data_IF_710773139405
#
_entry.id   IF_710773139405
#
_cell.length_a   1.000
_cell.length_b   1.000
_cell.length_c   1.000
_cell.angle_alpha   90.00
_cell.angle_beta   90.00
_cell.angle_gamma   90.00
#
_symmetry.space_group_name_H-M   'P 1'
#
loop_
_entity.id
_entity.type
_entity.pdbx_description
1 polymer ?
#
# COMPACT_ATOMS: atom_id res chain seq x y z
N UNK A 1 -8.26 14.56 17.08
CA UNK A 1 -8.36 12.86 16.61
C UNK A 1 -9.23 12.61 15.84
N UNK A 2 -8.95 11.87 14.55
CA UNK A 2 -10.11 11.33 14.04
C UNK A 2 -10.74 10.20 14.70
N UNK A 3 -11.93 10.22 14.95
CA UNK A 3 -12.97 9.12 15.71
C UNK A 3 -12.68 8.01 14.57
N UNK A 4 -11.77 6.69 15.12
CA UNK A 4 -12.65 5.27 14.62
C UNK A 4 -13.75 5.12 14.93
N UNK A 5 -14.44 4.17 13.86
CA UNK A 5 -15.56 3.65 14.35
C UNK A 5 -15.38 2.33 14.67
N UNK A 6 -16.23 1.98 15.17
CA UNK A 6 -16.29 0.34 15.73
C UNK A 6 -17.64 -0.13 14.55
N UNK A 7 -17.32 -1.01 13.68
CA UNK A 7 -18.09 -1.77 13.13
C UNK A 7 -18.32 -2.91 13.37
N UNK A 8 -19.79 -3.51 13.10
CA UNK A 8 -19.47 -5.65 12.75
C UNK A 8 -19.91 -5.75 11.29
N UNK A 9 -19.32 -6.61 11.07
CA UNK A 9 -19.49 -7.28 9.79
C UNK A 9 -19.30 -8.43 9.84
N UNK A 10 -19.84 -9.33 8.49
CA UNK A 10 -19.52 -10.61 8.38
C UNK A 10 -18.83 -10.70 6.98
N UNK A 11 -17.84 -11.74 7.36
CA UNK A 11 -16.95 -12.07 6.03
C UNK A 11 -17.39 -12.39 4.89
N UNK A 12 -16.98 -12.20 3.72
CA UNK A 12 -18.12 -12.58 2.42
C UNK A 12 -17.68 -14.06 2.26
N UNK A 13 -16.00 -14.78 2.70
CA UNK A 13 -15.31 -15.54 2.34
C UNK A 13 -15.98 -16.89 3.24
N UNK A 14 -16.13 -16.83 4.44
CA UNK A 14 -16.16 -17.99 5.31
C UNK A 14 -17.43 -17.55 5.98
N UNK A 15 -18.04 -16.18 6.24
CA UNK A 15 -19.13 -15.95 7.00
C UNK A 15 -18.78 -15.90 8.89
N UNK A 16 -18.40 -15.44 8.88
CA UNK A 16 -17.65 -15.51 10.52
C UNK A 16 -17.80 -13.86 10.44
N UNK A 17 -18.80 -13.62 11.17
CA UNK A 17 -19.03 -12.25 12.19
C UNK A 17 -18.29 -11.54 13.31
N UNK A 18 -17.67 -10.49 12.97
CA UNK A 18 -16.78 -9.99 14.11
C UNK A 18 -16.84 -8.46 14.01
N UNK A 19 -16.47 -7.67 15.70
CA UNK A 19 -16.34 -6.61 15.38
C UNK A 19 -14.63 -6.22 14.87
N UNK A 20 -14.73 -4.84 13.97
CA UNK A 20 -13.45 -4.25 13.28
C UNK A 20 -13.81 -2.77 13.74
N UNK A 21 -12.59 -2.47 13.21
CA UNK A 21 -12.46 -0.55 13.49
C UNK A 21 -11.83 -0.45 12.42
N UNK A 22 -13.00 0.68 11.90
CA UNK A 22 -12.39 1.50 10.27
C UNK A 22 -11.44 2.63 10.80
N UNK A 23 -10.94 2.78 9.74
CA UNK A 23 -9.81 4.27 9.39
C UNK A 23 -10.85 5.53 9.96
N UNK A 24 -11.40 6.18 10.67
CA UNK A 24 -12.07 7.03 10.65
C UNK A 24 -11.02 8.07 9.75
N UNK A 25 -11.70 9.35 9.56
CA UNK A 25 -10.76 10.40 8.96
C UNK A 25 -10.18 11.34 9.68
N UNK A 26 -8.93 10.97 9.30
CA UNK A 26 -7.81 11.75 10.22
C UNK A 26 -6.88 13.21 9.41
N UNK A 27 -6.70 13.73 9.83
CA UNK A 27 -5.93 14.60 9.92
C UNK A 27 -4.38 14.46 9.63
N UNK A 28 -4.27 15.15 8.36
CA UNK A 28 -2.84 14.85 7.64
C UNK A 28 -1.85 15.84 8.31
N UNK A 29 -0.69 16.55 8.20
CA UNK A 29 -0.12 18.02 8.23
C UNK A 29 1.20 17.81 6.82
N UNK A 30 1.13 16.88 5.89
CA UNK A 30 1.65 16.53 4.99
C UNK A 30 1.91 15.33 4.39
N UNK A 31 2.63 14.88 3.80
CA UNK A 31 3.44 13.60 3.11
C UNK A 31 4.92 13.39 3.33
N UNK A 32 5.41 12.07 3.74
CA UNK A 32 6.75 11.86 2.85
C UNK A 32 7.19 11.46 1.73
N UNK A 33 8.37 11.41 1.29
CA UNK A 33 8.64 11.13 0.25
C UNK A 33 7.66 10.47 -0.69
N UNK A 34 7.50 9.32 -0.15
CA UNK A 34 6.81 7.72 -0.48
C UNK A 34 5.40 7.97 -0.25
N UNK A 35 5.02 9.67 -0.21
CA UNK A 35 3.50 9.87 0.00
C UNK A 35 2.91 9.27 1.20
N UNK A 36 3.37 8.37 2.22
CA UNK A 36 3.11 8.27 3.46
C UNK A 36 2.48 9.95 4.29
N UNK A 37 1.51 9.73 4.41
CA UNK A 37 0.65 10.73 5.27
C UNK A 37 1.27 11.03 6.63
N UNK A 38 1.47 12.19 7.03
CA UNK A 38 1.98 12.54 8.17
C UNK A 38 0.78 12.65 8.91
N UNK A 39 0.59 11.72 9.92
CA UNK A 39 -0.56 12.13 11.14
C UNK A 39 -0.13 12.65 12.17
N UNK A 40 -0.44 13.86 12.85
CA UNK A 40 0.16 14.64 13.89
C UNK A 40 -0.06 13.27 15.41
N UNK A 41 0.56 13.16 16.07
CA UNK A 41 0.80 12.34 18.01
C UNK A 41 2.04 11.34 17.31
N UNK A 42 1.60 10.16 18.16
CA UNK A 42 2.31 9.28 18.40
C UNK A 42 3.05 8.79 16.84
N UNK A 43 4.05 7.90 16.87
CA UNK A 43 4.19 7.15 15.91
C UNK A 43 3.02 5.85 15.50
N UNK A 44 3.11 5.46 17.33
CA UNK A 44 1.89 4.66 16.77
C UNK A 44 0.40 4.91 16.34
N UNK A 45 0.12 5.87 16.58
CA UNK A 45 -1.24 6.50 16.02
C UNK A 45 -1.27 6.70 14.81
N UNK A 46 -0.16 6.75 13.97
CA UNK A 46 0.14 7.14 12.54
C UNK A 46 -0.25 5.57 12.42
N UNK A 47 0.43 4.42 12.45
CA UNK A 47 0.58 3.20 12.34
C UNK A 47 -0.79 2.47 12.54
N UNK A 48 -1.69 2.96 13.62
CA UNK A 48 -2.99 2.02 13.68
C UNK A 48 -3.79 2.63 12.62
N UNK A 49 -3.75 3.98 12.54
CA UNK A 49 -4.79 5.15 11.52
C UNK A 49 -4.37 4.00 10.09
N UNK A 50 -3.35 3.64 9.61
CA UNK A 50 -2.84 2.79 8.67
C UNK A 50 -3.59 1.74 8.61
N UNK A 51 -2.85 0.86 9.74
CA UNK A 51 -3.53 -0.52 9.81
C UNK A 51 -5.10 -0.66 9.10
N UNK A 52 -5.80 0.55 10.27
CA UNK A 52 -7.32 0.45 10.42
C UNK A 52 -7.67 0.72 8.97
N UNK A 53 -6.90 0.81 7.53
CA UNK A 53 -7.30 1.12 6.29
C UNK A 53 -7.77 -0.43 5.26
N UNK A 54 -7.39 -1.41 6.14
CA UNK A 54 -7.35 -2.79 5.43
C UNK A 54 -8.37 -3.27 6.37
N UNK A 55 -9.37 -4.49 6.51
CA UNK A 55 -10.22 -4.99 7.40
C UNK A 55 -9.77 -6.26 6.67
N UNK A 56 -9.14 -7.37 7.82
CA UNK A 56 -9.00 -8.71 7.88
C UNK A 56 -9.71 -9.89 8.91
N UNK A 57 -10.31 -10.86 8.54
CA UNK A 57 -11.54 -11.90 9.34
C UNK A 57 -9.91 -12.20 9.68
N UNK A 58 -10.53 -12.19 11.01
CA UNK A 58 -9.61 -13.15 12.30
C UNK A 58 -9.84 -14.86 12.32
N UNK A 59 -10.85 -15.27 11.55
CA UNK A 59 -11.37 -16.58 11.01
C UNK A 59 -10.31 -17.44 10.01
N UNK A 60 -10.72 -16.84 9.26
CA UNK A 60 -10.31 -17.18 7.56
C UNK A 60 -9.01 -16.54 6.99
N UNK A 61 -8.50 -15.26 7.71
CA UNK A 61 -7.50 -14.08 7.01
C UNK A 61 -7.97 -13.31 6.01
N UNK A 62 -9.42 -13.58 5.14
CA UNK A 62 -9.66 -12.80 4.03
C UNK A 62 -9.71 -11.36 4.46
N UNK A 63 -8.55 -10.63 3.58
CA UNK A 63 -9.08 -9.45 4.01
C UNK A 63 -8.93 -7.85 2.78
N UNK A 64 -9.97 -7.41 2.74
CA UNK A 64 -9.84 -6.28 1.90
C UNK A 64 -9.63 -4.55 2.27
N UNK A 65 -9.44 -3.71 1.60
CA UNK A 65 -9.18 -2.42 1.50
C UNK A 65 -10.78 -2.04 1.58
N UNK A 66 -11.42 -2.24 0.46
CA UNK A 66 -12.97 -1.90 0.61
C UNK A 66 -13.98 -2.85 1.91
N UNK A 67 -15.13 -1.94 2.27
CA UNK A 67 -16.10 -2.51 3.08
C UNK A 67 -16.28 -4.03 2.42
N UNK A 68 -16.61 -4.67 3.79
CA UNK A 68 -17.17 -6.42 3.48
C UNK A 68 -18.22 -6.54 2.48
N UNK A 69 -18.94 -5.58 3.42
CA UNK A 69 -20.73 -5.30 2.87
C UNK A 69 -20.96 -4.87 1.39
N UNK A 70 -19.58 -4.08 1.01
CA UNK A 70 -20.04 -3.85 -0.57
C UNK A 70 -19.06 -4.92 -1.09
N UNK A 71 -18.43 -5.78 -0.67
CA UNK A 71 -17.69 -7.04 -1.64
C UNK A 71 -18.62 -8.09 -2.00
N UNK A 72 -19.10 -8.30 -3.70
CA UNK A 72 -19.43 -9.08 -3.78
C UNK A 72 -18.67 -10.34 -4.54
N UNK A 73 -18.50 -11.25 -4.11
CA UNK A 73 -17.39 -12.26 -4.37
C UNK A 73 -18.22 -13.91 -5.58
N UNK A 74 -18.02 -14.22 -6.25
CA UNK A 74 -18.25 -15.36 -7.20
C UNK A 74 -17.70 -16.45 -6.02
N UNK A 75 -17.93 -17.53 -6.94
CA UNK A 75 -18.04 -18.88 -6.04
C UNK A 75 -16.20 -19.58 -5.84
N UNK A 76 -15.87 -18.97 -7.43
CA UNK A 76 -14.59 -19.52 -8.04
C UNK A 76 -13.54 -18.32 -7.17
N UNK A 77 -14.35 -17.01 -6.75
CA UNK A 77 -12.99 -16.19 -6.01
C UNK A 77 -12.83 -16.28 -4.52
N UNK A 78 -13.83 -17.09 -3.85
CA UNK A 78 -14.07 -17.04 -2.95
C UNK A 78 -12.74 -18.74 -2.58
N UNK A 79 -13.43 -19.57 -3.32
CA UNK A 79 -12.70 -20.97 -3.48
C UNK A 79 -10.92 -20.44 -3.79
N UNK A 80 -10.62 -19.88 -4.45
CA UNK A 80 -9.47 -19.39 -4.59
C UNK A 80 -8.56 -18.86 -3.65
N UNK A 81 -9.43 -17.54 -3.11
CA UNK A 81 -8.98 -16.73 -1.74
C UNK A 81 -8.77 -18.01 -0.82
N UNK A 82 -9.57 -18.79 -0.84
CA UNK A 82 -9.81 -19.72 0.70
C UNK A 82 -8.52 -21.08 0.70
N UNK A 83 -7.83 -21.27 -0.54
CA UNK A 83 -6.67 -22.31 -1.26
C UNK A 83 -5.35 -21.36 -1.04
N UNK A 84 -5.31 -19.98 -1.69
CA UNK A 84 -4.16 -19.32 -1.28
C UNK A 84 -3.81 -18.72 0.14
N UNK A 85 -5.01 -18.33 0.88
CA UNK A 85 -4.86 -17.88 1.99
C UNK A 85 -4.45 -18.84 2.85
N UNK A 86 -4.87 -20.44 2.72
CA UNK A 86 -4.82 -21.83 3.28
C UNK A 86 -2.97 -22.26 3.15
N UNK A 87 -2.51 -21.74 2.24
CA UNK A 87 -1.06 -22.09 1.54
C UNK A 87 -0.45 -21.51 1.86
N UNK A 88 -0.47 -19.71 2.46
CA UNK A 88 0.73 -18.92 2.34
C UNK A 88 1.29 -19.06 3.61
N UNK A 89 2.49 -18.60 3.38
CA UNK A 89 3.55 -19.49 4.26
C UNK A 89 3.56 -17.92 5.55
N UNK A 90 3.15 -16.53 5.32
CA UNK A 90 3.46 -15.62 6.21
C UNK A 90 2.21 -15.70 6.80
N UNK A 91 1.09 -16.04 6.59
CA UNK A 91 -0.29 -16.06 6.98
C UNK A 91 -0.18 -17.35 8.06
N UNK A 92 0.06 -18.35 7.95
CA UNK A 92 0.55 -19.63 8.52
C UNK A 92 1.66 -19.35 10.03
N UNK A 93 2.86 -18.77 9.57
CA UNK A 93 3.92 -18.09 10.83
C UNK A 93 3.05 -17.11 11.80
N UNK A 94 2.24 -16.01 11.36
CA UNK A 94 1.87 -14.78 11.93
C UNK A 94 0.33 -14.88 12.47
N UNK A 95 -0.17 -16.32 12.19
CA UNK A 95 -1.54 -16.54 12.91
C UNK A 95 -1.83 -16.09 14.12
N UNK A 96 -0.80 -16.13 14.95
CA UNK A 96 -0.89 -15.43 16.32
C UNK A 96 0.16 -14.35 16.67
N UNK A 97 -0.39 -13.26 17.43
CA UNK A 97 0.21 -12.09 17.80
C UNK A 97 0.61 -11.21 16.21
N UNK A 98 -0.25 -10.90 15.72
CA UNK A 98 -0.20 -10.53 14.09
C UNK A 98 0.35 -9.11 14.00
N UNK A 99 1.30 -8.88 13.61
CA UNK A 99 2.04 -7.84 12.88
C UNK A 99 0.91 -6.76 12.26
N UNK A 100 1.39 -5.49 12.50
CA UNK A 100 0.09 -4.73 11.79
C UNK A 100 -0.14 -4.65 10.06
N UNK A 101 1.04 -5.04 9.53
CA UNK A 101 1.39 -5.02 7.85
C UNK A 101 0.37 -6.43 7.67
N UNK A 102 -0.06 -7.13 8.26
CA UNK A 102 -0.16 -8.39 8.00
C UNK A 102 -1.35 -8.30 7.05
N UNK A 103 -2.08 -7.90 7.55
CA UNK A 103 -3.92 -7.46 6.92
C UNK A 103 -3.44 -6.80 5.64
N UNK A 104 -2.29 -6.14 5.19
CA UNK A 104 -1.87 -5.89 3.83
C UNK A 104 -1.41 -7.25 3.15
N UNK A 105 -0.80 -7.80 3.40
CA UNK A 105 -0.28 -8.80 2.89
C UNK A 105 -1.49 -10.02 2.53
N UNK A 106 -2.63 -9.94 3.41
CA UNK A 106 -3.44 -11.06 2.99
C UNK A 106 -4.55 -10.28 1.92
N UNK A 107 -4.32 -8.78 2.21
CA UNK A 107 -5.61 -8.00 0.93
C UNK A 107 -4.63 -8.07 -0.39
N UNK A 108 -3.14 -8.13 -0.58
CA UNK A 108 -2.76 -8.39 -1.46
C UNK A 108 -3.16 -10.00 -1.81
N UNK A 109 -3.01 -10.80 -1.32
CA UNK A 109 -2.83 -11.97 -1.42
C UNK A 109 -4.67 -12.72 -2.44
N UNK A 110 -5.11 -11.99 -1.41
CA UNK A 110 -7.03 -11.84 -1.72
C UNK A 110 -7.28 -10.67 -2.91
N UNK A 111 -6.47 -9.97 -3.33
CA UNK A 111 -6.57 -9.07 -4.22
C UNK A 111 -6.44 -9.57 -5.66
N UNK A 112 -5.08 -10.51 -5.57
CA UNK A 112 -4.97 -11.18 -6.71
C UNK A 112 -5.77 -12.02 -7.68
N UNK A 113 -6.57 -12.86 -6.59
CA UNK A 113 -7.65 -13.63 -6.62
C UNK A 113 -9.19 -13.07 -7.17
N UNK A 114 -9.07 -11.50 -6.80
CA UNK A 114 -10.43 -10.43 -6.96
C UNK A 114 -9.95 -9.58 -8.41
N UNK A 115 -8.97 -9.81 -9.04
CA UNK A 115 -8.36 -9.30 -10.26
C UNK A 115 -8.12 -7.85 -10.58
N UNK A 116 -7.91 -7.60 -8.72
CA UNK A 116 -7.29 -6.08 -8.46
C UNK A 116 -5.96 -5.66 -9.75
N UNK A 117 -6.16 -4.38 -9.86
CA UNK A 117 -4.99 -3.96 -10.87
C UNK A 117 -3.70 -4.16 -10.15
N UNK A 118 -2.61 -3.84 -10.93
CA UNK A 118 -1.39 -4.21 -10.53
C UNK A 118 -1.14 -2.89 -9.88
N UNK A 119 -1.98 -1.42 -9.68
CA UNK A 119 -1.57 -0.23 -9.46
C UNK A 119 -2.50 -0.72 -7.95
N UNK A 120 -4.01 -1.43 -8.47
CA UNK A 120 -3.90 -1.35 -6.66
C UNK A 120 -3.22 -2.44 -5.82
N UNK A 121 -2.59 -3.46 -5.98
CA UNK A 121 -1.43 -4.31 -5.26
C UNK A 121 -0.59 -3.65 -4.91
N UNK A 122 -0.28 -2.51 -5.97
CA UNK A 122 0.99 -1.94 -5.12
C UNK A 122 1.06 -0.78 -4.09
N UNK A 123 -0.18 -0.48 -4.14
CA UNK A 123 -0.71 0.61 -3.36
C UNK A 123 -0.98 -0.11 -1.50
N UNK A 124 -0.90 -1.49 -2.04
CA UNK A 124 -1.81 -2.17 -0.83
C UNK A 124 -0.04 -2.39 -0.15
N UNK A 125 0.92 -3.02 -1.38
CA UNK A 125 2.05 -3.36 -0.40
C UNK A 125 3.01 -1.74 -0.19
N UNK A 126 2.81 -0.96 -0.63
CA UNK A 126 3.57 0.47 -0.37
C UNK A 126 2.96 0.84 0.90
N UNK A 127 1.58 0.73 1.50
CA UNK A 127 0.86 0.79 2.76
C UNK A 127 1.67 0.29 3.72
N UNK A 128 1.86 -1.12 3.46
CA UNK A 128 2.40 -2.20 4.71
C UNK A 128 3.74 -1.41 4.80
N UNK A 129 4.46 -1.27 3.92
CA UNK A 129 5.92 -0.74 3.90
C UNK A 129 5.60 0.62 5.10
N UNK A 130 4.84 1.37 5.10
CA UNK A 130 4.63 2.85 5.61
C UNK A 130 4.10 2.43 7.14
N UNK A 131 3.36 0.70 7.45
CA UNK A 131 3.29 0.46 8.39
C UNK A 131 4.37 -0.39 9.03
N UNK A 132 5.23 -1.17 8.61
CA UNK A 132 6.38 -1.69 8.89
C UNK A 132 7.41 -0.32 9.12
N UNK A 133 7.54 0.55 8.88
CA UNK A 133 8.66 2.12 8.66
C UNK A 133 8.20 2.44 10.09
N UNK A 134 6.59 2.50 10.47
CA UNK A 134 5.99 3.14 11.83
C UNK A 134 6.37 2.28 12.84
N UNK A 135 6.50 1.17 12.61
CA UNK A 135 6.57 -0.29 13.88
C UNK A 135 8.26 -0.67 13.81
N UNK A 136 8.95 -0.10 12.85
CA UNK A 136 11.02 -0.38 13.12
C UNK A 136 11.05 -1.47 12.74
N UNK A 137 10.06 -2.05 11.61
CA UNK A 137 9.99 -3.67 11.22
C UNK A 137 11.09 -3.31 10.07
N UNK A 138 12.05 -2.99 9.77
CA UNK A 138 13.19 -2.59 8.86
C UNK A 138 12.86 -3.57 7.29
N UNK A 139 13.06 -4.88 7.49
CA UNK A 139 13.13 -6.20 6.76
C UNK A 139 12.29 -6.41 5.91
N UNK A 140 11.32 -6.19 7.04
CA UNK A 140 9.36 -5.91 6.19
C UNK A 140 9.14 -5.10 5.84
N UNK A 141 9.81 -3.69 5.84
CA UNK A 141 9.57 -2.25 5.42
C UNK A 141 10.37 -2.38 3.89
N UNK A 142 11.20 -3.04 3.75
CA UNK A 142 12.24 -2.95 2.62
C UNK A 142 11.42 -4.11 1.56
N UNK A 143 11.18 -5.11 2.04
CA UNK A 143 10.32 -6.37 1.22
C UNK A 143 9.21 -5.99 0.68
N UNK A 144 8.36 -5.29 1.53
CA UNK A 144 6.93 -4.39 0.31
C UNK A 144 7.08 -3.37 0.05
N UNK A 145 8.68 -2.95 0.30
CA UNK A 145 8.91 -1.58 -0.93
C UNK A 145 9.20 -2.30 -2.38
N UNK A 146 9.89 -3.66 -1.95
CA UNK A 146 10.29 -3.82 -3.23
C UNK A 146 9.11 -4.76 -4.31
N UNK A 147 7.95 -5.34 -3.36
CA UNK A 147 6.56 -5.65 -3.88
C UNK A 147 5.66 -4.99 -4.65
N UNK A 148 6.07 -3.36 -3.68
CA UNK A 148 5.36 -2.31 -4.16
C UNK A 148 5.56 -1.64 -5.86
N UNK A 149 7.71 -1.74 -5.98
CA UNK A 149 7.81 -1.02 -6.67
C UNK A 149 7.36 -1.97 -7.92
N UNK A 150 7.36 -3.58 -7.81
CA UNK A 150 7.54 -4.51 -8.78
C UNK A 150 6.15 -4.36 -9.10
N UNK A 151 5.10 -4.31 -8.65
CA UNK A 151 3.28 -4.14 -8.74
C UNK A 151 3.55 -2.79 -10.04
N UNK A 152 4.14 -1.58 -9.28
CA UNK A 152 3.66 -0.08 -10.19
C UNK A 152 4.71 -0.37 -11.13
N UNK A 153 5.88 -0.89 -11.44
CA UNK A 153 6.80 -0.83 -12.74
C UNK A 153 5.32 -1.98 -13.55
N UNK A 154 4.74 -3.00 -13.07
CA UNK A 154 3.71 -3.70 -13.92
C UNK A 154 2.68 -3.09 -14.36
N UNK A 155 1.99 -2.17 -13.58
CA UNK A 155 0.98 -0.85 -13.79
C UNK A 155 1.29 0.05 -14.60
N UNK A 156 2.60 0.53 -14.72
CA UNK A 156 3.07 0.64 -16.32
C UNK A 156 3.46 0.65 -17.52
N UNK A 157 3.18 -0.58 -17.49
CA UNK A 157 3.18 -1.48 -18.64
C UNK A 157 1.94 -2.15 -19.05
N UNK A 158 1.07 -2.50 -18.16
CA UNK A 158 -0.05 -3.14 -18.70
C UNK A 158 -1.30 -2.20 -18.29
N UNK A 159 -1.57 -1.58 -17.30
CA UNK A 159 -2.56 -0.60 -17.14
C UNK A 159 -2.48 0.54 -18.26
N UNK A 160 -3.69 0.88 -18.22
CA UNK A 160 -3.69 2.34 -18.81
C UNK A 160 -3.85 3.40 -18.11
N UNK A 161 -2.89 3.48 -17.72
CA UNK A 161 -2.37 4.45 -16.53
C UNK A 161 -2.76 6.10 -17.56
N UNK A 162 -3.16 6.88 -16.92
CA UNK A 162 -3.19 8.60 -17.55
C UNK A 162 -3.31 9.68 -16.39
N UNK A 163 -2.91 10.83 -16.90
CA UNK A 163 -2.87 11.99 -16.02
C UNK A 163 -2.22 12.29 -14.82
N UNK A 164 -3.00 12.15 -13.44
CA UNK A 164 -2.30 12.15 -12.02
C UNK A 164 -1.60 10.67 -11.64
N UNK A 165 -2.75 9.54 -11.85
CA UNK A 165 -2.06 8.16 -11.80
C UNK A 165 -0.97 7.73 -11.77
N UNK A 166 -0.98 8.28 -13.55
CA UNK A 166 0.72 8.01 -14.23
C UNK A 166 1.73 8.58 -13.49
N UNK A 167 1.12 9.71 -13.42
CA UNK A 167 2.09 10.75 -12.97
C UNK A 167 2.89 10.20 -11.61
N UNK A 168 1.87 9.94 -10.44
CA UNK A 168 2.32 9.39 -9.48
C UNK A 168 3.10 8.07 -9.55
N UNK A 169 2.35 6.87 -9.83
CA UNK A 169 2.80 6.07 -10.39
C UNK A 169 4.49 5.64 -10.72
N UNK A 170 4.43 6.61 -12.08
CA UNK A 170 5.97 7.18 -12.15
C UNK A 170 6.63 7.20 -11.11
N UNK A 171 6.41 8.57 -10.65
CA UNK A 171 6.96 8.77 -9.27
C UNK A 171 7.39 8.24 -8.50
N UNK A 172 6.83 7.18 -7.65
CA UNK A 172 6.72 6.17 -6.66
C UNK A 172 7.52 5.48 -6.93
N UNK A 173 7.92 4.21 -8.27
CA UNK A 173 8.69 4.13 -8.69
C UNK A 173 9.74 4.37 -8.54
N UNK A 174 10.64 5.68 -8.86
CA UNK A 174 11.70 6.66 -8.82
C UNK A 174 11.82 6.50 -7.08
N UNK A 175 10.86 7.01 -6.76
CA UNK A 175 11.13 6.97 -4.76
C UNK A 175 11.42 5.71 -4.25
N UNK A 176 10.82 4.42 -4.77
CA UNK A 176 10.85 3.46 -3.89
C UNK A 176 12.59 2.85 -5.05
N UNK A 177 12.94 3.02 -5.90
CA UNK A 177 14.64 2.93 -6.52
C UNK A 177 15.15 3.40 -5.43
N UNK A 178 15.13 4.74 -4.58
CA UNK A 178 15.63 5.36 -4.03
C UNK A 178 16.02 4.65 -2.65
N UNK A 179 14.54 4.59 -2.38
CA UNK A 179 14.86 3.96 -1.16
C UNK A 179 15.25 2.34 -0.79
N UNK A 180 15.35 1.81 -1.84
CA UNK A 180 15.81 0.33 -1.94
C UNK A 180 17.28 0.60 -2.22
N UNK A 181 18.19 1.97 -3.02
CA UNK A 181 19.78 1.70 -2.59
C UNK A 181 19.63 1.92 -4.12
N UNK A 182 18.80 2.06 -5.16
CA UNK A 182 18.85 2.19 -6.83
C UNK A 182 19.10 3.49 -7.43
N UNK A 183 19.88 3.99 -6.46
CA UNK A 183 20.32 5.35 -6.89
C UNK A 183 20.01 5.89 -7.96
N UNK A 184 20.84 5.39 -9.18
CA UNK A 184 20.60 5.70 -10.35
C UNK A 184 19.57 5.52 -11.57
N UNK A 185 18.84 4.40 -11.37
CA UNK A 185 17.91 3.94 -11.53
C UNK A 185 16.43 5.15 -11.05
N UNK A 186 16.79 5.57 -9.69
CA UNK A 186 15.86 6.22 -9.11
C UNK A 186 16.06 8.04 -9.98
N UNK A 187 17.24 8.47 -10.23
CA UNK A 187 17.40 9.28 -11.55
C UNK A 187 16.77 9.19 -12.20
N UNK A 188 16.67 8.15 -13.31
CA UNK A 188 16.21 7.79 -14.75
C UNK A 188 14.64 7.61 -14.47
N UNK A 189 13.91 7.34 -13.23
CA UNK A 189 12.50 7.77 -13.50
C UNK A 189 12.25 8.67 -12.89
N UNK A 190 12.84 9.59 -11.82
CA UNK A 190 12.85 11.45 -11.85
C UNK A 190 12.43 11.64 -12.96
N UNK A 191 13.16 11.82 -13.93
CA UNK A 191 13.19 12.29 -14.87
C UNK A 191 12.00 12.08 -16.01
N UNK A 192 11.41 10.67 -15.86
CA UNK A 192 10.28 10.45 -16.51
C UNK A 192 9.13 11.29 -15.74
N UNK A 193 9.28 10.77 -14.60
CA UNK A 193 7.88 11.33 -13.78
C UNK A 193 7.95 13.01 -14.06
N UNK A 194 9.09 13.50 -14.16
CA UNK A 194 8.94 14.83 -14.64
C UNK A 194 8.16 15.30 -15.82
N UNK A 195 8.42 14.52 -16.94
CA UNK A 195 7.68 14.81 -18.24
C UNK A 195 6.23 14.35 -18.10
N UNK A 196 5.61 13.69 -17.02
CA UNK A 196 4.53 13.08 -16.98
C UNK A 196 3.40 14.09 -16.45
N UNK A 197 4.07 15.02 -15.32
CA UNK A 197 3.60 16.34 -14.83
C UNK A 197 3.43 17.67 -15.46
N UNK A 198 4.33 17.30 -16.69
CA UNK A 198 4.12 18.93 -17.41
C UNK A 198 3.35 19.07 -18.22
N UNK A 199 2.44 20.47 -18.00
CA UNK A 199 1.48 20.79 -18.15
C UNK A 199 -0.29 20.22 -17.24
N UNK A 200 0.44 20.00 -16.38
CA UNK A 200 -0.55 19.60 -15.62
C UNK A 200 -0.81 19.94 -14.37
N UNK A 201 -1.40 21.08 -13.90
CA UNK A 201 -1.51 21.89 -12.82
C UNK A 201 -1.99 20.74 -11.42
N UNK A 202 -2.55 19.62 -12.11
CA UNK A 202 -3.15 18.77 -11.18
C UNK A 202 -2.29 18.26 -10.24
N UNK A 203 -1.23 17.63 -11.00
CA UNK A 203 0.15 17.08 -10.25
C UNK A 203 1.33 18.34 -9.97
N UNK A 204 0.92 19.26 -10.30
CA UNK A 204 2.46 20.53 -10.13
C UNK A 204 3.03 20.07 -8.67
N UNK A 205 2.39 19.74 -7.76
CA UNK A 205 3.14 19.59 -6.97
C UNK A 205 4.05 18.83 -6.41
N UNK A 206 3.90 17.53 -7.49
CA UNK A 206 5.13 16.16 -7.41
C UNK A 206 6.28 17.03 -8.25
N UNK A 207 6.45 18.12 -8.88
CA UNK A 207 7.23 18.53 -9.57
C UNK A 207 8.51 19.02 -7.76
N UNK A 208 8.40 19.86 -6.94
CA UNK A 208 8.59 19.99 -5.81
C UNK A 208 9.35 18.58 -5.44
N UNK A 209 8.90 17.70 -5.37
CA UNK A 209 8.84 16.11 -4.95
C UNK A 209 10.28 15.44 -5.76
N UNK A 210 9.55 15.96 -6.71
CA UNK A 210 10.84 15.04 -8.07
C UNK A 210 12.35 16.17 -8.06
N UNK A 211 12.09 17.60 -7.87
CA UNK A 211 13.79 17.97 -7.25
C UNK A 211 14.36 17.92 -6.23
N UNK A 212 13.80 17.80 -5.18
CA UNK A 212 14.14 17.30 -3.48
C UNK A 212 14.61 16.15 -4.11
N UNK A 213 13.94 14.87 -4.52
CA UNK A 213 14.52 13.50 -4.10
C UNK A 213 15.43 13.09 -5.32
N UNK A 214 15.65 13.70 -6.84
CA UNK A 214 16.43 13.57 -7.45
C UNK A 214 18.10 14.24 -6.74
N UNK A 215 17.82 15.81 -6.42
CA UNK A 215 18.99 16.18 -5.68
C UNK A 215 19.79 15.18 -4.81
N UNK A 216 18.96 14.11 -3.28
CA UNK A 216 19.52 13.71 -2.41
C UNK A 216 19.79 12.09 -3.29
N UNK A 217 18.97 11.54 -4.60
CA UNK A 217 19.54 10.75 -5.10
C UNK A 217 21.32 10.46 -5.64
N UNK A 218 21.22 11.67 -6.21
CA UNK A 218 22.53 12.44 -7.11
C UNK A 218 23.58 12.23 -5.88
N UNK A 219 23.32 13.27 -4.56
CA UNK A 219 24.36 13.26 -3.15
C UNK A 219 24.36 11.29 -2.47
N UNK A 220 23.58 10.84 -3.18
CA UNK A 220 23.65 9.13 -2.65
C UNK A 220 24.29 8.26 -3.35
N UNK A 221 24.42 8.33 -4.89
CA UNK A 221 25.05 7.92 -5.64
C UNK A 221 26.35 7.99 -6.00
N UNK A 222 26.70 9.26 -5.51
CA UNK A 222 28.31 9.99 -5.28
C UNK A 222 29.10 8.90 -4.42
#
# INVERSE_FOLDING_TARGET
MGKSRRAYVVCPVCGHAFGTVHAGTYVTVGREADLCPKIPGRPSDGARALRNSVTMCPACSFAAGEPFDDLDLTFDERHGIEERLREDGLLKVFSKGQPSWLGFHAAEVCGKERDLTSRELGDLCLRASWVCRKERERPFESTFQLRALRHFMRALQEDALVGRELSVTTYLVGELNRRLGNHREALNWYVNAGRTTEGDPRVAWLDRLIDRQSKLAREQAA
#
